data_IF_039144756964
#
_entry.id   IF_039144756964
#
_cell.length_a   1.000
_cell.length_b   1.000
_cell.length_c   1.000
_cell.angle_alpha   90.00
_cell.angle_beta   90.00
_cell.angle_gamma   90.00
#
_symmetry.space_group_name_H-M   'P 1'
#
loop_
_entity.id
_entity.type
_entity.pdbx_description
1 polymer ?
#
# COMPACT_ATOMS: atom_id res chain seq x y z
N UNK A 1 -24.55 10.10 23.88
CA UNK A 1 -24.40 9.11 24.11
C UNK A 1 -23.77 7.59 23.51
N UNK A 2 -24.60 7.31 23.21
CA UNK A 2 -24.52 5.93 22.44
C UNK A 2 -23.75 6.47 21.09
N UNK A 3 -24.30 7.48 20.11
CA UNK A 3 -23.96 7.93 18.85
C UNK A 3 -22.47 8.20 19.17
N UNK A 4 -22.54 8.98 19.80
CA UNK A 4 -20.65 9.39 20.45
C UNK A 4 -19.98 8.19 20.70
N UNK A 5 -20.36 7.35 21.36
CA UNK A 5 -19.31 6.14 21.81
C UNK A 5 -19.11 5.43 20.48
N UNK A 6 -19.90 5.20 19.03
CA UNK A 6 -19.97 4.36 17.89
C UNK A 6 -18.57 5.16 16.93
N UNK A 7 -18.76 6.72 17.08
CA UNK A 7 -17.98 7.59 16.46
C UNK A 7 -16.53 7.27 16.90
N UNK A 8 -16.40 7.58 18.44
CA UNK A 8 -15.02 7.32 19.07
C UNK A 8 -14.33 6.28 18.90
N UNK A 9 -15.16 4.90 18.81
CA UNK A 9 -14.85 3.54 18.82
C UNK A 9 -13.72 3.34 16.66
N UNK A 10 -15.27 4.00 16.09
CA UNK A 10 -14.83 3.83 15.25
C UNK A 10 -13.23 4.61 14.10
N UNK A 11 -13.03 6.13 15.30
CA UNK A 11 -12.06 6.41 15.00
C UNK A 11 -10.86 6.00 15.64
N UNK A 12 -10.73 4.82 16.29
CA UNK A 12 -9.88 3.96 17.23
C UNK A 12 -9.32 2.97 16.16
N UNK A 13 -10.05 2.47 15.59
CA UNK A 13 -10.37 1.02 14.69
C UNK A 13 -9.56 1.53 13.12
N UNK A 14 -9.81 2.72 12.46
CA UNK A 14 -9.13 3.67 11.49
C UNK A 14 -7.50 3.53 11.10
N UNK A 15 -6.35 3.73 12.20
CA UNK A 15 -4.88 3.60 12.21
C UNK A 15 -4.92 2.31 12.14
N UNK A 16 -5.31 1.34 13.03
CA UNK A 16 -4.39 -0.25 12.88
C UNK A 16 -4.51 -0.80 11.74
N UNK A 17 -6.27 -0.76 11.13
CA UNK A 17 -6.66 -1.50 9.64
C UNK A 17 -5.89 -0.51 8.57
N UNK A 18 -5.50 0.56 8.80
CA UNK A 18 -4.98 0.97 7.28
C UNK A 18 -3.37 1.05 7.61
N UNK A 19 -3.03 1.47 8.87
CA UNK A 19 -1.09 1.09 9.08
C UNK A 19 -0.61 -0.39 9.40
N UNK A 20 -1.74 -1.29 9.43
CA UNK A 20 -1.34 -2.92 9.56
C UNK A 20 -1.54 -3.87 8.52
N UNK A 21 -3.61 -3.59 9.08
CA UNK A 21 -3.70 -5.19 8.10
C UNK A 21 -4.16 -4.36 6.76
N UNK A 22 -4.03 -3.71 6.04
CA UNK A 22 -4.50 -2.71 4.72
C UNK A 22 -2.97 -3.29 4.24
N UNK A 23 -1.40 -2.62 4.99
CA UNK A 23 -0.67 -3.40 3.98
C UNK A 23 -0.45 -4.41 3.77
N UNK A 24 -0.59 -5.16 4.89
CA UNK A 24 -0.43 -6.97 4.79
C UNK A 24 -1.14 -7.60 3.90
N UNK A 25 -2.25 -7.30 3.36
CA UNK A 25 -3.21 -7.94 2.53
C UNK A 25 -2.72 -7.42 1.45
N UNK A 26 -2.83 -5.91 0.94
CA UNK A 26 -2.15 -5.22 -0.24
C UNK A 26 -0.50 -6.04 -0.20
N UNK A 27 0.42 -6.20 0.53
CA UNK A 27 1.70 -6.58 0.50
C UNK A 27 1.97 -8.37 -0.14
N UNK A 28 0.99 -9.11 0.71
CA UNK A 28 0.47 -10.08 0.35
C UNK A 28 0.06 -10.58 -0.88
N UNK A 29 -0.97 -9.89 -1.84
CA UNK A 29 -1.50 -10.00 -2.93
C UNK A 29 -1.15 -9.28 -4.31
N UNK A 30 -0.15 -8.35 -4.44
CA UNK A 30 0.42 -7.77 -4.98
C UNK A 30 1.77 -7.54 -4.91
N UNK A 31 2.81 -8.01 -3.86
CA UNK A 31 3.88 -8.58 -3.63
C UNK A 31 4.28 -10.06 -3.46
N UNK A 32 3.81 -10.69 -2.55
CA UNK A 32 3.97 -12.39 -1.92
C UNK A 32 3.70 -13.33 -3.42
N UNK A 33 2.38 -13.01 -3.88
CA UNK A 33 2.20 -13.92 -4.93
C UNK A 33 2.95 -13.81 -6.25
N UNK A 34 3.09 -12.28 -7.03
CA UNK A 34 3.50 -12.32 -7.88
C UNK A 34 5.37 -12.52 -7.63
N UNK A 35 5.92 -12.70 -7.17
CA UNK A 35 7.50 -12.91 -5.93
C UNK A 35 7.17 -14.35 -6.07
N UNK A 36 6.08 -15.48 -5.24
CA UNK A 36 6.31 -16.61 -5.33
C UNK A 36 6.11 -17.13 -6.55
N UNK A 37 4.72 -16.92 -7.50
CA UNK A 37 4.47 -17.18 -8.60
C UNK A 37 5.02 -16.83 -9.93
N UNK A 38 5.50 -15.86 -9.83
CA UNK A 38 5.98 -15.26 -11.20
C UNK A 38 7.36 -14.79 -11.01
N UNK A 39 7.43 -14.33 -10.34
CA UNK A 39 9.48 -14.17 -10.04
C UNK A 39 10.26 -15.06 -9.97
N UNK A 40 10.06 -16.07 -9.03
CA UNK A 40 11.33 -16.98 -8.82
C UNK A 40 10.87 -17.99 -9.87
N UNK A 41 9.63 -18.37 -10.37
CA UNK A 41 9.87 -18.85 -11.85
C UNK A 41 10.34 -18.16 -12.85
N UNK A 42 10.27 -17.22 -13.33
CA UNK A 42 10.66 -16.59 -14.45
C UNK A 42 12.19 -15.76 -14.40
N UNK A 43 12.70 -15.45 -13.30
CA UNK A 43 13.43 -14.48 -12.60
C UNK A 43 13.82 -13.16 -13.51
N UNK A 44 12.67 -12.80 -13.84
CA UNK A 44 12.07 -11.57 -14.60
C UNK A 44 11.49 -10.37 -13.76
N UNK A 45 12.85 -10.14 -12.96
CA UNK A 45 12.21 -8.73 -11.66
C UNK A 45 11.94 -7.87 -12.08
N UNK A 46 12.08 -6.70 -13.38
CA UNK A 46 11.60 -5.91 -13.90
C UNK A 46 10.34 -5.91 -14.27
N UNK A 47 9.79 -7.01 -15.22
CA UNK A 47 8.69 -6.73 -15.71
C UNK A 47 7.53 -7.49 -14.47
N UNK A 48 8.08 -8.36 -13.78
CA UNK A 48 6.81 -8.73 -12.97
C UNK A 48 6.48 -7.53 -11.98
N UNK A 49 7.73 -6.89 -11.28
CA UNK A 49 7.78 -5.13 -10.66
C UNK A 49 6.65 -4.10 -11.60
N UNK A 50 7.14 -4.32 -12.68
CA UNK A 50 6.36 -3.42 -13.43
C UNK A 50 4.71 -3.86 -13.27
N UNK A 51 4.22 -4.93 -13.55
CA UNK A 51 2.82 -5.42 -13.96
C UNK A 51 2.40 -5.71 -12.72
N UNK A 52 3.15 -5.54 -11.05
CA UNK A 52 2.10 -5.80 -10.20
C UNK A 52 1.88 -4.42 -9.40
N UNK A 53 2.89 -3.97 -10.24
CA UNK A 53 2.97 -2.02 -9.77
C UNK A 53 1.43 -1.62 -9.80
N UNK A 54 1.62 -1.52 -11.73
CA UNK A 54 0.70 -1.33 -12.15
C UNK A 54 -0.82 -1.53 -11.63
N UNK A 55 -1.14 -3.12 -11.46
CA UNK A 55 -2.13 -3.16 -10.68
C UNK A 55 -2.56 -2.96 -9.75
N UNK A 56 -1.67 -2.46 -8.55
CA UNK A 56 -1.53 -1.67 -7.28
C UNK A 56 -2.17 -0.59 -7.51
N UNK A 57 -1.56 0.55 -8.35
CA UNK A 57 -1.57 1.54 -8.66
C UNK A 57 -3.21 1.96 -8.73
N UNK A 58 -3.63 0.92 -9.72
CA UNK A 58 -5.19 1.23 -10.15
C UNK A 58 -6.15 1.11 -9.06
N UNK A 59 -6.18 0.21 -7.99
CA UNK A 59 -6.72 -0.10 -7.13
C UNK A 59 -7.04 1.29 -6.60
N UNK A 60 -6.09 2.33 -6.61
CA UNK A 60 -6.08 3.12 -5.54
C UNK A 60 -7.22 4.56 -6.84
N UNK A 61 -7.47 4.51 -7.99
CA UNK A 61 -7.78 5.00 -8.70
C UNK A 61 -9.03 6.20 -8.14
N UNK A 62 -9.80 5.65 -7.09
CA UNK A 62 -10.92 6.08 -6.17
C UNK A 62 -10.01 7.70 -5.27
N UNK A 63 -9.14 7.34 -5.30
CA UNK A 63 -8.20 8.78 -4.63
C UNK A 63 -7.78 9.54 -5.67
N UNK A 64 -8.06 9.13 -6.94
CA UNK A 64 -7.51 10.51 -8.26
C UNK A 64 -6.58 10.22 -9.17
N UNK A 65 -6.36 10.57 -10.23
CA UNK A 65 -5.04 10.23 -10.92
C UNK A 65 -3.77 10.50 -10.63
N UNK A 66 -3.28 11.41 -9.95
CA UNK A 66 -2.23 12.19 -8.78
C UNK A 66 -1.97 10.82 -8.04
N UNK A 67 -2.79 10.19 -7.23
CA UNK A 67 -2.41 9.01 -6.27
C UNK A 67 -2.56 7.85 -6.88
N UNK A 68 -2.71 7.40 -8.34
CA UNK A 68 -2.36 6.30 -9.02
C UNK A 68 -0.86 6.74 -9.08
N UNK A 69 -0.45 7.40 -9.46
CA UNK A 69 1.00 8.13 -9.69
C UNK A 69 1.93 7.67 -8.80
N UNK A 70 1.29 8.11 -7.53
CA UNK A 70 2.25 7.79 -6.54
C UNK A 70 2.14 6.57 -6.09
N UNK A 71 1.33 5.77 -6.20
CA UNK A 71 1.26 4.27 -5.65
C UNK A 71 2.19 3.17 -6.52
N UNK A 72 1.84 3.97 -8.22
CA UNK A 72 2.71 2.89 -8.84
C UNK A 72 4.48 3.05 -8.66
N UNK A 73 4.95 4.32 -7.93
CA UNK A 73 6.26 4.66 -7.57
C UNK A 73 6.45 3.90 -6.45
N UNK A 74 5.02 3.92 -5.45
CA UNK A 74 5.36 3.58 -4.40
C UNK A 74 5.49 1.62 -4.35
N UNK A 75 4.82 0.93 -5.34
CA UNK A 75 4.36 -0.17 -6.03
C UNK A 75 6.03 -0.55 -6.15
N UNK A 76 6.34 0.07 -7.04
CA UNK A 76 7.63 -0.26 -7.31
C UNK A 76 8.92 -0.30 -6.40
N UNK A 77 8.80 0.71 -5.28
CA UNK A 77 9.54 0.34 -4.35
C UNK A 77 9.63 -1.06 -3.50
N UNK A 78 8.49 -1.14 -3.03
CA UNK A 78 7.73 -2.00 -2.28
C UNK A 78 8.26 -3.36 -2.83
N UNK A 79 8.22 -3.73 -4.41
CA UNK A 79 8.70 -4.93 -5.03
C UNK A 79 10.33 -4.57 -4.95
N UNK A 80 11.31 -3.49 -4.97
CA UNK A 80 12.38 -3.97 -4.49
C UNK A 80 12.74 -4.30 -3.42
N UNK A 81 12.09 -3.95 -2.39
CA UNK A 81 12.16 -3.97 -0.99
C UNK A 81 11.91 -5.62 -1.25
N UNK A 82 10.36 -5.85 -1.32
CA UNK A 82 10.43 -7.52 -1.73
C UNK A 82 11.54 -8.18 -1.96
N UNK A 83 12.17 -8.11 -3.11
CA UNK A 83 12.88 -8.96 -3.79
C UNK A 83 14.62 -8.57 -2.99
N UNK A 84 14.63 -7.86 -2.33
CA UNK A 84 16.04 -7.70 -1.16
C UNK A 84 16.12 -8.37 -0.23
N UNK A 85 14.79 -7.93 0.27
CA UNK A 85 14.86 -8.07 1.91
C UNK A 85 13.89 -8.87 2.54
N UNK A 86 12.63 -9.49 1.34
CA UNK A 86 11.57 -10.35 1.49
C UNK A 86 10.20 -9.30 1.98
N UNK A 87 9.20 -10.07 2.88
CA UNK A 87 8.09 -9.61 2.70
C UNK A 87 7.47 -8.61 3.77
N UNK A 88 8.66 -8.91 5.09
CA UNK A 88 8.19 -8.79 6.22
C UNK A 88 8.25 -7.11 5.84
N UNK A 89 9.69 -6.60 5.35
CA UNK A 89 10.43 -5.67 4.91
C UNK A 89 9.11 -4.22 4.00
N UNK A 90 8.93 -5.00 3.24
CA UNK A 90 7.96 -4.60 2.05
C UNK A 90 7.03 -4.25 3.37
N UNK A 91 6.13 -5.21 3.97
CA UNK A 91 4.88 -4.84 5.08
C UNK A 91 5.62 -3.49 5.56
N UNK A 92 6.70 -3.11 6.34
CA UNK A 92 6.90 -2.31 7.16
C UNK A 92 7.10 -0.82 6.22
N UNK A 93 7.31 -1.09 5.47
CA UNK A 93 7.62 -0.28 4.30
C UNK A 93 6.68 0.60 3.45
N UNK A 94 5.77 -0.29 4.13
CA UNK A 94 4.31 0.15 3.02
C UNK A 94 3.10 0.96 4.65
N UNK A 95 3.84 0.29 5.41
CA UNK A 95 2.92 0.79 6.87
C UNK A 95 3.46 2.26 7.26
N UNK A 96 4.85 2.27 6.82
CA UNK A 96 5.72 3.69 7.23
C UNK A 96 5.06 4.67 6.26
N UNK A 97 4.94 4.33 4.98
CA UNK A 97 4.48 4.86 4.08
C UNK A 97 3.09 5.80 4.31
N UNK A 98 2.35 4.99 4.55
CA UNK A 98 0.68 5.21 5.40
C UNK A 98 0.81 5.98 6.58
N UNK A 99 2.00 6.05 7.75
CA UNK A 99 1.72 6.61 8.61
C UNK A 99 2.16 7.91 8.46
N UNK A 100 3.28 7.98 7.72
CA UNK A 100 3.81 9.73 7.33
C UNK A 100 2.31 10.18 6.40
N UNK A 101 1.45 9.69 5.57
CA UNK A 101 0.41 10.33 4.68
C UNK A 101 -0.57 10.60 6.12
N UNK A 102 -0.92 10.03 6.82
CA UNK A 102 -1.98 10.00 7.56
C UNK A 102 -1.68 11.52 8.79
N UNK A 103 0.03 11.16 9.18
CA UNK A 103 0.10 12.37 9.91
C UNK A 103 0.51 13.63 8.67
N UNK A 104 0.85 13.45 8.01
CA UNK A 104 0.67 15.13 7.15
C UNK A 104 -0.37 15.04 6.67
N UNK A 105 -1.61 14.53 6.83
CA UNK A 105 -2.71 14.48 5.91
C UNK A 105 -2.62 14.80 3.84
N UNK A 106 -1.66 14.33 3.86
CA UNK A 106 -0.94 14.51 2.22
C UNK A 106 -2.37 14.30 1.42
N UNK A 107 -3.30 13.05 1.53
CA UNK A 107 -4.96 12.99 0.85
C UNK A 107 -5.62 14.22 1.16
N UNK A 108 -5.60 14.29 2.33
CA UNK A 108 -6.43 15.59 2.29
C UNK A 108 -6.27 16.76 1.84
N UNK A 109 -5.15 17.41 2.27
CA UNK A 109 -4.77 18.29 1.47
C UNK A 109 -4.99 18.50 -0.14
N UNK A 110 -3.86 17.15 -1.10
CA UNK A 110 -4.21 17.12 -2.53
C UNK A 110 -6.14 16.87 -2.57
N UNK A 111 -6.62 16.11 -2.36
CA UNK A 111 -7.78 15.95 -2.84
C UNK A 111 -8.88 17.15 -2.78
N UNK A 112 -8.64 18.18 -2.16
CA UNK A 112 -8.89 19.90 -1.57
C UNK A 112 -8.39 20.73 -2.27
N UNK A 113 -7.95 20.84 -3.11
CA UNK A 113 -7.25 21.88 -3.96
C UNK A 113 -7.85 21.17 -5.17
#
# INVERSE_FOLDING_TARGET
MVFENILEFTQKIEPVWTIILVPVWQELVFRYLPYKFWYLPSGNILLVGIVSSIVFALIHLYFGKWFVLLAFFAGLLYWVIMVKFGFIYAILAHSAINIIDLSFGIRYYVMNL
#
